data_IF_027259102764
#
_entry.id   IF_027259102764
#
_cell.length_a   1.000
_cell.length_b   1.000
_cell.length_c   1.000
_cell.angle_alpha   90.00
_cell.angle_beta   90.00
_cell.angle_gamma   90.00
#
_symmetry.space_group_name_H-M   'P 1'
#
loop_
_entity.id
_entity.type
_entity.pdbx_description
1 polymer ?
#
# COMPACT_ATOMS: atom_id res chain seq x y z
N UNK A 1 2.55 -0.15 -10.42
CA UNK A 1 2.32 -1.27 -9.34
C UNK A 1 3.51 -2.34 -8.88
N UNK A 2 2.93 -2.80 -8.07
CA UNK A 2 4.40 -3.58 -7.08
C UNK A 2 3.20 -4.91 -7.17
N UNK A 3 4.13 -5.80 -7.42
CA UNK A 3 3.84 -6.92 -7.21
C UNK A 3 4.49 -7.69 -6.33
N UNK A 4 3.90 -8.54 -5.34
CA UNK A 4 4.67 -9.19 -4.22
C UNK A 4 5.60 -10.17 -4.38
N UNK A 5 5.21 -11.11 -5.04
CA UNK A 5 6.34 -11.95 -6.18
C UNK A 5 7.71 -11.01 -6.37
N UNK A 6 7.74 -9.56 -6.70
CA UNK A 6 8.80 -9.56 -7.51
C UNK A 6 9.56 -8.51 -6.11
N UNK A 7 8.83 -8.31 -5.49
CA UNK A 7 9.17 -7.32 -3.96
C UNK A 7 8.65 -7.94 -2.96
N UNK A 8 9.03 -9.36 -2.39
CA UNK A 8 8.89 -9.53 -1.08
C UNK A 8 8.87 -8.86 0.13
N UNK A 9 9.90 -7.94 0.35
CA UNK A 9 10.10 -6.75 1.58
C UNK A 9 9.12 -5.49 1.40
N UNK A 10 8.34 -5.37 0.13
CA UNK A 10 7.71 -4.03 0.01
C UNK A 10 6.80 -3.62 1.31
N UNK A 11 6.92 -2.75 1.68
CA UNK A 11 6.56 -2.54 2.96
C UNK A 11 6.03 -0.85 3.24
N UNK A 12 5.18 -0.11 4.39
CA UNK A 12 4.94 1.21 4.45
C UNK A 12 6.53 2.00 4.13
N UNK A 13 7.68 1.81 4.33
CA UNK A 13 8.61 2.58 4.19
C UNK A 13 8.90 2.45 2.96
N UNK A 14 8.74 1.73 1.54
CA UNK A 14 9.38 2.18 0.22
C UNK A 14 8.05 3.20 0.18
N UNK A 15 7.03 3.65 0.66
CA UNK A 15 6.00 4.87 0.66
C UNK A 15 6.48 6.04 1.58
N UNK A 16 7.40 6.30 2.67
CA UNK A 16 7.86 6.96 3.22
C UNK A 16 7.70 8.40 2.51
N UNK A 17 7.52 10.23 3.02
CA UNK A 17 7.60 10.85 2.59
C UNK A 17 6.34 11.19 1.69
N UNK A 18 5.89 10.15 0.95
CA UNK A 18 5.25 9.98 -0.63
C UNK A 18 4.03 10.17 -0.28
N UNK A 19 2.98 10.91 -0.86
CA UNK A 19 1.34 11.10 -0.82
C UNK A 19 1.00 10.51 -1.89
N UNK A 20 -0.34 10.22 -1.79
CA UNK A 20 -0.74 8.86 -2.55
C UNK A 20 -1.97 8.68 -2.23
N UNK A 21 -2.57 7.54 -3.46
CA UNK A 21 -3.54 7.04 -2.99
C UNK A 21 -2.78 5.34 -3.20
N UNK A 22 -3.25 4.65 -2.40
CA UNK A 22 -2.47 3.43 -2.19
C UNK A 22 -4.36 2.78 -2.02
N UNK A 23 -3.85 1.51 -3.31
CA UNK A 23 -4.64 0.29 -2.93
C UNK A 23 -3.96 -1.16 -2.89
N UNK A 24 -4.54 -1.96 -2.43
CA UNK A 24 -4.04 -3.42 -1.49
C UNK A 24 -4.88 -4.56 -2.09
N UNK A 25 -4.05 -5.41 -3.31
CA UNK A 25 -5.10 -6.05 -3.47
C UNK A 25 -5.02 -7.64 -2.60
N UNK A 26 -6.21 -8.30 -2.48
CA UNK A 26 -5.89 -9.16 -1.75
C UNK A 26 -5.38 -9.54 -0.64
N UNK A 27 -5.39 -8.71 0.60
CA UNK A 27 -4.95 -8.19 1.67
C UNK A 27 -5.14 -9.45 3.12
N UNK A 28 -6.24 -9.58 2.92
CA UNK A 28 -6.49 -10.79 3.53
C UNK A 28 -7.95 -11.50 3.16
N UNK A 29 -7.37 -12.72 2.48
CA UNK A 29 -8.23 -13.21 1.63
C UNK A 29 -8.77 -12.76 0.17
N UNK A 30 -9.65 -12.87 -0.04
CA UNK A 30 -10.09 -11.98 -1.13
C UNK A 30 -10.42 -10.44 -1.09
N UNK A 31 -10.15 -10.02 -0.50
CA UNK A 31 -10.91 -8.38 0.29
C UNK A 31 -9.57 -7.38 -0.41
N UNK A 32 -9.97 -6.52 -1.04
CA UNK A 32 -9.05 -5.44 -1.68
C UNK A 32 -9.21 -4.20 -0.48
N UNK A 33 -8.01 -3.19 -0.24
CA UNK A 33 -8.69 -2.13 0.51
C UNK A 33 -8.35 -0.67 -0.58
N UNK A 34 -8.60 -0.02 -0.59
CA UNK A 34 -8.06 1.34 -1.16
C UNK A 34 -8.11 2.50 0.04
N UNK A 35 -6.86 3.09 -0.01
CA UNK A 35 -6.76 4.39 0.94
C UNK A 35 -6.05 5.68 0.46
N UNK A 36 -6.10 6.81 1.10
CA UNK A 36 -5.62 7.82 0.98
C UNK A 36 -4.39 7.79 2.17
N UNK A 37 -2.68 7.44 1.38
CA UNK A 37 -1.42 7.69 1.93
C UNK A 37 -1.05 9.37 2.41
N UNK A 38 -0.48 9.63 3.50
CA UNK A 38 0.23 11.12 3.45
C UNK A 38 1.59 10.51 3.60
N UNK A 39 2.11 9.93 3.36
CA UNK A 39 3.81 9.60 3.48
C UNK A 39 4.17 8.75 5.33
N UNK A 40 2.84 8.54 5.70
CA UNK A 40 3.72 8.04 7.02
C UNK A 40 2.43 7.15 7.78
N UNK A 41 1.04 7.81 7.03
CA UNK A 41 -0.02 6.92 7.55
C UNK A 41 -1.25 6.98 6.73
N UNK A 42 -1.76 5.96 6.59
CA UNK A 42 -3.11 5.90 6.19
C UNK A 42 -4.29 6.40 6.56
N UNK A 43 -5.17 7.23 6.17
CA UNK A 43 -6.70 7.86 6.81
C UNK A 43 -7.61 6.81 7.19
N UNK A 44 -7.60 5.52 6.61
CA UNK A 44 -8.92 5.15 7.01
C UNK A 44 -8.37 3.18 7.50
N UNK A 45 -6.65 3.13 7.08
CA UNK A 45 -6.15 1.84 7.07
C UNK A 45 -4.71 1.86 8.39
N UNK A 46 -4.38 0.94 8.59
CA UNK A 46 -2.95 0.93 9.12
C UNK A 46 -1.65 0.77 7.59
N UNK A 47 -0.87 1.59 8.60
CA UNK A 47 0.57 1.24 7.40
C UNK A 47 0.65 -0.30 7.45
N UNK A 48 0.74 -0.83 7.97
CA UNK A 48 0.75 -2.08 8.33
C UNK A 48 0.42 -3.08 7.11
N UNK A 49 -1.01 -2.59 6.49
CA UNK A 49 -1.74 -3.53 5.53
C UNK A 49 -0.60 -2.90 4.30
N UNK A 50 0.24 -2.51 4.20
CA UNK A 50 1.42 -2.19 2.55
C UNK A 50 2.29 -3.48 2.94
N UNK A 51 2.01 -4.17 3.81
CA UNK A 51 2.61 -5.37 3.78
C UNK A 51 2.27 -6.67 3.35
N UNK A 52 0.66 -6.67 3.16
CA UNK A 52 0.59 -7.62 3.46
C UNK A 52 -0.48 -8.81 1.81
N UNK A 53 -0.52 -6.97 0.49
CA UNK A 53 -1.11 -7.26 -0.48
C UNK A 53 -0.48 -7.78 -1.46
N UNK A 54 -0.94 -9.15 -2.62
CA UNK A 54 -0.46 -9.49 -3.77
C UNK A 54 0.21 -8.47 -4.86
N UNK A 55 -0.76 -7.22 -5.03
CA UNK A 55 -0.51 -6.19 -5.67
C UNK A 55 -0.58 -5.05 -5.27
N UNK A 56 0.45 -4.05 -4.96
CA UNK A 56 -0.06 -2.47 -4.35
C UNK A 56 0.30 -1.95 -4.75
N UNK A 57 -0.82 -0.80 -5.77
CA UNK A 57 -0.93 0.38 -6.51
C UNK A 57 -0.89 1.49 -5.55
N UNK A 58 -0.08 2.24 -5.91
CA UNK A 58 0.24 3.60 -5.83
C UNK A 58 0.52 4.57 -6.79
N UNK A 59 -0.79 5.30 -6.79
CA UNK A 59 -1.20 7.25 -7.27
C UNK A 59 -0.67 8.10 -6.39
N UNK A 60 0.82 8.94 -6.88
CA UNK A 60 1.60 9.47 -6.42
C UNK A 60 0.95 10.76 -6.10
N UNK A 61 -0.08 11.93 -5.58
CA UNK A 61 -0.37 12.67 -5.30
C UNK A 61 1.13 14.31 -5.33
N UNK A 62 0.45 15.02 -5.80
CA UNK A 62 1.38 16.46 -5.61
C UNK A 62 1.48 17.57 -4.58
#
# INVERSE_FOLDING_TARGET
MYKRKDHPKLSSDDFYGKKGIVSIKDGWGPTDHIDLWNGYKMQGGEASFLSRGVEIWFWRLS
#
